data_IF_958346694927
#
_entry.id   IF_958346694927
#
_cell.length_a   1.000
_cell.length_b   1.000
_cell.length_c   1.000
_cell.angle_alpha   90.00
_cell.angle_beta   90.00
_cell.angle_gamma   90.00
#
_symmetry.space_group_name_H-M   'P 1'
#
loop_
_entity.id
_entity.type
_entity.pdbx_description
1 polymer ?
#
# COMPACT_ATOMS: atom_id res chain seq x y z
N UNK A 1 5.16 22.79 -18.23
CA UNK A 1 3.89 22.44 -18.38
C UNK A 1 3.22 22.18 -19.60
N UNK A 2 3.01 23.47 -20.83
CA UNK A 2 2.94 23.01 -22.20
C UNK A 2 3.05 21.71 -22.88
N UNK A 3 4.44 21.37 -22.90
CA UNK A 3 5.00 20.25 -23.52
C UNK A 3 4.54 18.75 -22.64
N UNK A 4 3.94 18.93 -21.32
CA UNK A 4 3.56 17.34 -20.86
C UNK A 4 1.95 17.36 -20.87
N UNK A 5 1.41 18.54 -21.25
CA UNK A 5 -0.08 18.37 -21.62
C UNK A 5 0.15 18.10 -23.23
N UNK A 6 0.93 18.53 -24.04
CA UNK A 6 1.17 17.91 -25.81
C UNK A 6 1.17 15.87 -25.06
N UNK A 7 1.69 16.03 -24.74
CA UNK A 7 2.30 14.61 -24.95
C UNK A 7 1.18 13.56 -24.02
N UNK A 8 0.55 14.20 -23.30
CA UNK A 8 -0.84 13.57 -22.82
C UNK A 8 -2.51 13.52 -23.65
N UNK A 9 -2.46 14.33 -24.66
CA UNK A 9 -3.45 14.50 -25.73
C UNK A 9 -2.47 13.52 -27.05
N UNK A 10 -1.42 13.49 -27.08
CA UNK A 10 -1.14 12.58 -28.22
C UNK A 10 -1.26 10.93 -27.76
N UNK A 11 -0.70 10.63 -26.50
CA UNK A 11 -0.58 9.32 -26.08
C UNK A 11 -2.05 8.77 -25.49
N UNK A 12 -2.63 9.83 -24.70
CA UNK A 12 -3.96 8.96 -24.06
C UNK A 12 -5.10 9.14 -25.45
N UNK A 13 -5.12 7.94 -25.77
CA UNK A 13 -6.64 7.33 -26.76
C UNK A 13 -7.78 7.58 -26.39
N UNK A 14 -8.44 8.65 -26.87
CA UNK A 14 -9.68 9.47 -26.60
C UNK A 14 -10.83 8.33 -26.21
N UNK A 15 -10.64 7.09 -26.40
CA UNK A 15 -11.78 6.39 -25.95
C UNK A 15 -10.76 5.11 -25.23
N UNK A 16 -11.05 5.07 -23.94
CA UNK A 16 -10.12 3.73 -22.85
C UNK A 16 -11.03 2.81 -22.94
N UNK A 17 -12.65 2.70 -23.05
CA UNK A 17 -13.28 1.68 -22.59
C UNK A 17 -14.59 1.47 -23.50
N UNK A 18 -13.93 0.53 -24.52
CA UNK A 18 -15.37 -0.39 -25.06
C UNK A 18 -16.37 -0.60 -24.05
N UNK A 19 -17.38 0.02 -24.24
CA UNK A 19 -18.46 -0.78 -23.50
C UNK A 19 -19.30 -2.14 -23.95
N UNK A 20 -18.95 -2.87 -23.37
CA UNK A 20 -19.10 -4.27 -23.81
C UNK A 20 -20.67 -4.47 -23.93
N UNK A 21 -21.45 -4.54 -24.71
CA UNK A 21 -22.80 -4.91 -25.10
C UNK A 21 -22.96 -6.53 -25.26
N UNK A 22 -23.51 -7.21 -24.63
CA UNK A 22 -23.95 -8.10 -25.05
C UNK A 22 -23.15 -9.36 -25.19
N UNK A 23 -23.56 -10.74 -23.76
CA UNK A 23 -24.36 -11.40 -24.34
C UNK A 23 -24.60 -12.39 -23.31
N UNK A 24 -26.05 -13.13 -23.39
CA UNK A 24 -26.09 -13.92 -22.17
C UNK A 24 -25.31 -15.16 -22.21
N UNK A 25 -24.39 -15.53 -21.00
CA UNK A 25 -23.75 -16.67 -20.88
C UNK A 25 -23.33 -16.51 -19.12
N UNK A 26 -23.57 -17.66 -18.61
CA UNK A 26 -23.80 -17.61 -17.56
C UNK A 26 -22.43 -17.84 -16.93
N UNK A 27 -21.86 -17.45 -16.00
CA UNK A 27 -20.75 -17.91 -15.18
C UNK A 27 -20.44 -16.45 -13.94
N UNK A 28 -21.14 -17.56 -12.75
CA UNK A 28 -21.55 -17.16 -11.71
C UNK A 28 -20.22 -17.17 -10.71
N UNK A 29 -19.30 -15.86 -11.13
CA UNK A 29 -18.39 -15.34 -10.73
C UNK A 29 -17.66 -13.85 -10.68
N UNK A 30 -18.73 -12.95 -10.77
CA UNK A 30 -18.37 -11.48 -11.63
C UNK A 30 -18.55 -10.45 -9.89
N UNK A 31 -18.54 -11.30 -8.70
CA UNK A 31 -18.32 -10.63 -7.31
C UNK A 31 -18.07 -11.41 -6.27
N UNK A 32 -16.57 -11.74 -6.33
CA UNK A 32 -15.71 -12.20 -5.37
C UNK A 32 -15.46 -11.01 -4.98
N UNK A 33 -15.47 -10.36 -4.22
CA UNK A 33 -15.00 -9.15 -3.54
C UNK A 33 -13.70 -9.65 -3.36
N UNK A 34 -12.73 -8.70 -3.83
CA UNK A 34 -11.14 -9.07 -2.99
C UNK A 34 -10.98 -8.84 -1.74
N UNK A 35 -11.88 -8.50 -0.72
CA UNK A 35 -11.78 -8.59 0.56
C UNK A 35 -12.77 -8.81 1.24
N UNK A 36 -13.44 -10.07 0.93
CA UNK A 36 -14.23 -10.81 1.75
C UNK A 36 -13.59 -11.29 3.35
N UNK A 37 -14.16 -10.37 4.43
CA UNK A 37 -14.35 -10.68 5.70
C UNK A 37 -14.45 -11.89 6.03
N UNK A 38 -15.22 -12.95 5.48
CA UNK A 38 -15.51 -14.39 5.52
C UNK A 38 -14.56 -14.97 4.70
N UNK A 39 -13.74 -14.63 3.89
CA UNK A 39 -12.75 -15.25 3.15
C UNK A 39 -11.30 -15.23 4.25
N UNK A 40 -11.48 -14.22 4.77
CA UNK A 40 -10.12 -14.17 5.22
C UNK A 40 -10.04 -14.39 6.78
N UNK A 41 -11.10 -14.66 7.76
CA UNK A 41 -11.53 -15.26 8.79
C UNK A 41 -11.83 -17.05 8.22
N UNK A 42 -12.29 -17.49 7.14
CA UNK A 42 -11.66 -19.17 6.21
C UNK A 42 -9.95 -18.92 6.99
N UNK A 43 -9.38 -18.19 5.99
CA UNK A 43 -7.80 -18.30 5.78
C UNK A 43 -7.07 -18.56 7.36
N UNK A 44 -7.76 -17.57 7.85
CA UNK A 44 -7.12 -17.68 9.99
C UNK A 44 -7.63 -19.30 10.06
N UNK A 45 -8.34 -20.01 9.90
CA UNK A 45 -8.64 -21.37 10.73
C UNK A 45 -7.40 -22.28 9.75
N UNK A 46 -6.90 -22.17 8.84
CA UNK A 46 -6.05 -23.14 8.16
C UNK A 46 -4.74 -23.49 9.65
N UNK A 47 -4.27 -24.33 9.48
CA UNK A 47 -3.40 -24.94 10.77
C UNK A 47 -2.21 -23.63 10.11
N UNK A 48 -1.26 -23.21 11.44
CA UNK A 48 -0.17 -22.23 11.19
C UNK A 48 -0.61 -21.09 10.68
N UNK A 49 -1.47 -21.03 10.16
CA UNK A 49 -1.79 -19.45 9.74
C UNK A 49 -2.17 -18.65 10.47
N UNK A 50 -2.57 -18.54 11.71
CA UNK A 50 -3.23 -18.00 12.67
C UNK A 50 -1.58 -17.31 13.96
N UNK A 51 -0.81 -18.60 14.04
CA UNK A 51 0.71 -18.17 14.78
C UNK A 51 1.30 -17.44 13.75
N UNK A 52 1.75 -17.84 12.34
CA UNK A 52 2.42 -17.14 11.49
C UNK A 52 2.12 -15.14 11.82
N UNK A 53 1.03 -15.63 11.73
CA UNK A 53 0.08 -13.97 11.39
C UNK A 53 -0.08 -13.40 12.62
N UNK A 54 0.29 -13.97 13.69
CA UNK A 54 0.23 -13.00 15.18
C UNK A 54 1.81 -12.96 15.26
N UNK A 55 3.20 -13.87 15.08
CA UNK A 55 3.92 -13.61 14.69
C UNK A 55 4.27 -12.12 13.76
N UNK A 56 3.88 -12.30 13.07
CA UNK A 56 4.18 -10.89 11.88
C UNK A 56 3.41 -9.37 12.13
N UNK A 57 2.75 -9.68 12.61
CA UNK A 57 1.29 -8.64 13.49
C UNK A 57 2.23 -7.91 15.07
N UNK A 58 2.53 -9.00 16.37
CA UNK A 58 3.20 -8.68 17.28
C UNK A 58 4.89 -8.03 17.05
N UNK A 59 5.56 -8.40 15.64
CA UNK A 59 6.84 -8.11 15.24
C UNK A 59 6.70 -6.97 14.77
N UNK A 60 5.78 -6.67 13.89
CA UNK A 60 5.58 -5.90 12.74
C UNK A 60 4.79 -4.54 13.27
N UNK A 61 3.76 -4.61 13.52
CA UNK A 61 3.20 -3.82 14.56
C UNK A 61 3.97 -2.41 15.15
N UNK A 62 4.78 -3.46 16.27
CA UNK A 62 6.08 -2.07 16.88
C UNK A 62 7.06 -1.54 15.71
N UNK A 63 7.13 -2.09 15.08
CA UNK A 63 8.35 -1.22 13.80
C UNK A 63 7.43 -0.19 13.01
N UNK A 64 6.19 -0.41 12.78
CA UNK A 64 5.49 0.71 12.28
C UNK A 64 5.27 1.27 12.89
N UNK A 65 5.26 1.62 14.15
CA UNK A 65 4.84 2.73 15.29
C UNK A 65 6.27 3.38 15.68
N UNK A 66 7.30 2.56 15.68
CA UNK A 66 8.38 3.17 15.58
C UNK A 66 8.86 4.08 14.76
N UNK A 67 8.66 3.62 13.56
CA UNK A 67 8.96 3.87 12.08
C UNK A 67 7.86 5.42 11.96
N UNK A 68 6.77 5.66 12.41
CA UNK A 68 5.95 7.32 12.44
C UNK A 68 6.47 7.50 13.55
N UNK A 69 6.92 7.82 14.84
CA UNK A 69 7.42 8.12 15.60
C UNK A 69 8.89 7.99 15.43
N UNK A 70 9.47 7.36 14.87
CA UNK A 70 11.22 8.07 14.53
C UNK A 70 11.71 9.42 14.33
N UNK A 71 10.92 10.29 14.01
CA UNK A 71 10.99 11.43 13.49
C UNK A 71 10.89 12.17 15.14
N UNK A 72 10.37 12.10 15.60
CA UNK A 72 10.17 12.58 17.00
C UNK A 72 10.84 12.44 18.27
N UNK A 73 11.37 10.90 17.92
CA UNK A 73 12.56 10.37 18.57
C UNK A 73 14.20 11.26 18.30
N UNK A 74 14.42 11.20 16.92
CA UNK A 74 15.22 11.87 16.64
C UNK A 74 15.77 13.14 17.46
N UNK A 75 14.83 14.11 17.13
CA UNK A 75 14.76 15.40 17.51
C UNK A 75 14.80 15.50 18.92
N UNK A 76 13.78 14.82 20.36
CA UNK A 76 13.68 14.64 21.72
C UNK A 76 14.52 13.87 22.07
N UNK A 77 15.12 12.56 21.58
CA UNK A 77 16.10 11.69 22.41
C UNK A 77 17.27 11.32 21.88
N UNK A 78 17.71 11.95 20.67
CA UNK A 78 19.24 11.92 19.97
C UNK A 78 19.47 13.73 19.67
N UNK A 79 18.15 14.36 20.16
CA UNK A 79 18.72 16.35 19.98
C UNK A 79 19.39 16.49 18.73
N UNK A 80 18.89 15.68 17.86
CA UNK A 80 19.20 16.00 16.29
C UNK A 80 18.64 17.67 15.47
N UNK A 81 19.64 18.03 14.98
CA UNK A 81 19.14 18.98 14.53
C UNK A 81 17.78 19.44 13.79
N UNK A 82 17.00 19.90 12.99
CA UNK A 82 15.88 20.26 12.15
C UNK A 82 16.48 19.56 10.78
N UNK A 83 17.46 20.25 10.44
CA UNK A 83 17.99 20.24 9.20
C UNK A 83 18.50 18.50 8.80
N UNK A 84 19.34 18.23 9.79
CA UNK A 84 19.90 16.61 10.55
C UNK A 84 18.99 15.42 10.70
N UNK A 85 17.73 15.88 10.87
CA UNK A 85 16.73 15.48 11.05
C UNK A 85 16.07 15.01 9.75
N UNK A 86 15.78 16.33 8.66
CA UNK A 86 15.84 16.40 7.47
C UNK A 86 16.07 15.05 6.10
N UNK A 87 17.85 15.01 6.78
CA UNK A 87 18.65 14.46 5.84
C UNK A 87 18.41 12.96 6.13
N UNK A 88 18.17 12.33 7.38
CA UNK A 88 18.16 11.08 7.88
C UNK A 88 16.48 10.69 7.87
N UNK A 89 15.17 11.59 7.46
CA UNK A 89 14.33 10.85 7.00
C UNK A 89 14.29 10.78 5.57
N UNK A 90 15.03 11.99 4.61
CA UNK A 90 15.03 11.39 3.33
C UNK A 90 15.81 10.40 3.12
N UNK A 91 16.76 10.07 4.07
CA UNK A 91 17.46 8.48 4.09
C UNK A 91 16.54 7.33 4.27
N UNK A 92 15.91 7.46 4.67
CA UNK A 92 14.79 6.40 5.38
C UNK A 92 13.88 6.05 3.88
N UNK A 93 13.27 7.35 2.92
CA UNK A 93 12.82 7.57 2.37
C UNK A 93 13.12 6.73 0.90
N UNK A 94 14.78 6.69 0.57
CA UNK A 94 15.12 6.53 -0.01
C UNK A 94 15.50 4.80 -0.42
N UNK A 95 15.73 4.42 0.98
CA UNK A 95 16.39 3.49 1.17
C UNK A 95 15.35 2.31 1.57
N UNK A 96 14.51 2.80 1.73
CA UNK A 96 13.13 2.12 2.04
C UNK A 96 11.23 1.47 0.88
N UNK A 97 11.88 2.45 0.29
CA UNK A 97 11.14 2.23 -1.23
C UNK A 97 11.51 1.08 -1.28
#
# INVERSE_FOLDING_TARGET
>A
SAFSLLLVLNFIPKSTKTETSRSNGRSENQNKKVFSVGEITRLMKFPGVLRIFLIKVITGLPSGIFQVMFSIIALDFFKLGPEENGYLMAYFGIVQM
#
